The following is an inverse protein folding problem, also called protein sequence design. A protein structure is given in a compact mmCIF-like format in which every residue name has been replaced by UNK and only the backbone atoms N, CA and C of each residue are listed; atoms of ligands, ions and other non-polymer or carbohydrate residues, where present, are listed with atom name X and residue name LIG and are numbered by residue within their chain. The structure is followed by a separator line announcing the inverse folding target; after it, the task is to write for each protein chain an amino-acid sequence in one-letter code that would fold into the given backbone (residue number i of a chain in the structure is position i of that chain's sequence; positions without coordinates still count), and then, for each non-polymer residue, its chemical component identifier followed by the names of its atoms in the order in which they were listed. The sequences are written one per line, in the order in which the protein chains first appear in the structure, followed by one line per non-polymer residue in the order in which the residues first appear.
data_IF_881266017501
#
_entry.id   IF_881266017501
#
_cell.length_a   1.000
_cell.length_b   1.000
_cell.length_c   1.000
_cell.angle_alpha   90.00
_cell.angle_beta   90.00
_cell.angle_gamma   90.00
#
_symmetry.space_group_name_H-M   'P 1'
#
loop_
_entity.id
_entity.type
_entity.pdbx_description
1 polymer ?
#
# COMPACT_ATOMS: atom_id res chain seq x y z
N UNK A 1 34.37 -45.77 -79.69
CA UNK A 1 33.98 -44.77 -79.52
C UNK A 1 32.68 -45.03 -80.01
N UNK A 2 31.90 -44.86 -78.34
CA UNK A 2 32.32 -42.89 -77.69
C UNK A 2 32.29 -44.33 -75.92
N UNK A 3 32.54 -43.78 -74.94
CA UNK A 3 32.60 -42.60 -74.50
C UNK A 3 32.23 -42.40 -72.71
N UNK A 4 32.68 -43.14 -71.58
CA UNK A 4 32.70 -42.80 -70.54
C UNK A 4 31.49 -41.71 -70.02
N UNK A 5 30.69 -42.72 -68.65
CA UNK A 5 30.70 -42.16 -67.66
C UNK A 5 30.40 -41.33 -66.91
N UNK A 6 29.76 -40.97 -65.31
CA UNK A 6 28.15 -40.58 -64.73
C UNK A 6 27.92 -39.09 -64.00
N UNK A 7 27.33 -38.14 -63.95
CA UNK A 7 26.98 -37.45 -62.98
C UNK A 7 25.61 -37.71 -62.78
N UNK A 8 25.68 -37.94 -61.29
CA UNK A 8 24.52 -37.69 -59.99
C UNK A 8 23.93 -36.36 -60.13
N UNK A 9 22.65 -35.92 -60.38
CA UNK A 9 22.23 -35.03 -59.97
C UNK A 9 20.84 -35.46 -59.17
N UNK A 10 21.21 -35.38 -57.90
CA UNK A 10 19.88 -35.58 -57.00
C UNK A 10 19.33 -34.20 -56.85
N UNK A 11 17.94 -34.29 -57.05
CA UNK A 11 16.58 -33.56 -57.30
C UNK A 11 16.20 -33.52 -56.06
N UNK A 12 17.07 -32.75 -55.22
CA UNK A 12 15.92 -32.18 -53.84
C UNK A 12 14.98 -31.45 -54.05
N UNK A 13 13.98 -31.81 -53.88
CA UNK A 13 12.09 -30.83 -53.78
C UNK A 13 12.12 -30.77 -52.01
N UNK A 14 12.15 -29.97 -51.53
CA UNK A 14 12.13 -29.57 -49.98
C UNK A 14 11.26 -28.71 -50.18
N UNK A 15 9.47 -28.92 -50.60
CA UNK A 15 8.81 -27.60 -50.25
C UNK A 15 8.33 -27.74 -48.65
N UNK A 16 7.90 -26.70 -48.57
CA UNK A 16 6.94 -26.37 -46.98
C UNK A 16 7.57 -26.51 -45.60
N UNK A 17 8.26 -25.47 -45.06
CA UNK A 17 8.07 -24.97 -43.43
C UNK A 17 6.79 -24.06 -43.36
N UNK A 18 5.96 -24.85 -43.14
CA UNK A 18 4.45 -23.71 -42.21
C UNK A 18 5.79 -22.79 -40.86
N UNK A 19 4.97 -21.71 -40.41
CA UNK A 19 5.37 -20.64 -39.47
C UNK A 19 6.33 -21.32 -38.37
N UNK A 20 6.94 -20.59 -37.93
CA UNK A 20 7.57 -20.86 -36.24
C UNK A 20 6.84 -20.81 -35.65
N UNK A 21 6.48 -21.46 -34.81
CA UNK A 21 5.45 -20.68 -33.58
C UNK A 21 6.85 -20.27 -32.44
N UNK A 22 6.80 -19.00 -32.89
CA UNK A 22 7.26 -17.53 -31.92
C UNK A 22 6.47 -17.49 -30.66
N UNK A 23 5.58 -18.19 -30.52
CA UNK A 23 5.37 -17.33 -29.07
C UNK A 23 4.29 -18.35 -27.99
N UNK A 24 4.61 -19.57 -27.99
CA UNK A 24 3.96 -20.17 -27.08
C UNK A 24 4.22 -20.85 -26.06
N UNK A 25 5.75 -21.14 -25.65
CA UNK A 25 6.02 -21.84 -24.83
C UNK A 25 6.73 -21.13 -23.70
N UNK A 26 6.46 -20.55 -23.25
CA UNK A 26 7.05 -19.41 -22.09
C UNK A 26 5.69 -18.54 -21.07
N UNK A 27 4.30 -18.73 -21.60
CA UNK A 27 3.12 -17.90 -20.93
C UNK A 27 2.48 -19.05 -20.17
N UNK A 28 2.66 -20.06 -19.40
CA UNK A 28 1.70 -21.33 -18.99
C UNK A 28 2.22 -21.05 -17.17
N UNK A 29 3.67 -20.18 -16.60
CA UNK A 29 3.08 -19.52 -15.36
C UNK A 29 3.21 -18.05 -15.46
N UNK A 30 2.94 -17.08 -16.28
CA UNK A 30 2.72 -15.38 -15.70
C UNK A 30 1.22 -15.32 -15.60
N UNK A 31 0.39 -14.96 -14.26
CA UNK A 31 -0.72 -14.69 -14.03
C UNK A 31 -0.68 -13.18 -14.29
N UNK A 32 -1.84 -12.66 -14.72
CA UNK A 32 -2.05 -11.16 -14.78
C UNK A 32 -2.34 -10.85 -13.71
N UNK A 33 -2.52 -9.34 -12.96
CA UNK A 33 -3.04 -9.09 -11.95
C UNK A 33 -4.65 -9.31 -11.89
N UNK A 34 -5.04 -9.61 -10.46
CA UNK A 34 -6.62 -9.46 -10.39
C UNK A 34 -6.94 -8.28 -10.52
N UNK A 35 -8.36 -8.68 -11.02
CA UNK A 35 -9.35 -8.26 -11.81
C UNK A 35 -10.05 -6.90 -10.62
N UNK A 36 -10.42 -7.93 -9.80
CA UNK A 36 -10.99 -7.37 -8.56
C UNK A 36 -10.14 -7.51 -7.22
N UNK A 37 -9.86 -5.94 -6.40
CA UNK A 37 -9.39 -6.15 -5.44
C UNK A 37 -9.89 -6.08 -4.00
N UNK A 38 -9.52 -7.19 -2.74
CA UNK A 38 -9.67 -7.22 -1.92
C UNK A 38 -8.41 -6.40 -0.82
N UNK A 39 -9.02 -5.80 0.37
CA UNK A 39 -8.41 -5.65 1.37
C UNK A 39 -7.40 -6.55 1.57
N UNK A 40 -6.13 -6.07 1.70
CA UNK A 40 -5.37 -6.77 2.43
C UNK A 40 -5.59 -7.94 3.65
N UNK A 41 -4.83 -9.06 3.83
CA UNK A 41 -4.88 -10.03 5.05
C UNK A 41 -3.31 -9.53 5.24
N UNK A 42 -3.19 -8.61 6.10
CA UNK A 42 -1.67 -8.57 6.59
C UNK A 42 -1.51 -9.42 7.33
N UNK A 43 -1.76 -10.01 8.28
CA UNK A 43 -1.28 -11.16 9.23
C UNK A 43 -1.06 -12.10 8.14
N UNK A 44 -2.00 -12.52 7.30
CA UNK A 44 -1.49 -13.67 6.59
C UNK A 44 -0.87 -13.72 5.63
N UNK A 45 -0.51 -12.90 4.94
CA UNK A 45 0.70 -11.74 4.20
C UNK A 45 1.71 -12.38 4.84
N UNK A 46 2.12 -12.04 6.33
CA UNK A 46 3.10 -11.83 6.75
C UNK A 46 4.07 -13.40 7.14
N UNK A 47 2.85 -14.68 6.89
CA UNK A 47 3.54 -15.94 7.13
C UNK A 47 4.08 -16.33 6.18
N UNK A 48 3.79 -15.73 4.81
CA UNK A 48 4.42 -16.03 3.69
C UNK A 48 4.52 -14.89 2.68
N UNK A 49 5.81 -13.72 2.78
CA UNK A 49 5.72 -12.62 2.47
C UNK A 49 6.28 -12.67 0.59
N UNK A 50 6.40 -13.99 0.29
CA UNK A 50 7.21 -14.34 -1.26
C UNK A 50 5.72 -14.08 -2.27
N UNK A 51 4.31 -15.10 -1.04
CA UNK A 51 2.85 -14.87 -1.87
C UNK A 51 3.11 -13.47 -2.14
N UNK A 52 3.31 -12.11 -1.30
CA UNK A 52 2.98 -11.24 -1.65
C UNK A 52 3.64 -11.09 -3.21
N UNK A 53 3.14 -11.38 -4.08
CA UNK A 53 3.60 -11.00 -5.14
C UNK A 53 4.68 -11.46 -6.60
N UNK A 54 4.83 -12.49 -6.83
CA UNK A 54 6.37 -12.96 -7.08
C UNK A 54 6.98 -12.14 -8.70
N UNK A 55 7.78 -12.68 -8.92
CA UNK A 55 8.53 -11.78 -10.43
C UNK A 55 7.67 -10.88 -10.94
N UNK A 56 7.74 -9.85 -11.22
CA UNK A 56 7.11 -9.07 -12.69
C UNK A 56 7.97 -9.71 -13.62
N UNK A 57 6.78 -10.12 -14.98
CA UNK A 57 7.35 -10.60 -16.30
C UNK A 57 6.90 -9.87 -17.42
N UNK A 58 7.40 -9.38 -18.54
CA UNK A 58 7.37 -9.09 -19.15
C UNK A 58 6.67 -10.01 -20.54
N UNK A 59 5.64 -10.15 -21.41
CA UNK A 59 5.30 -10.67 -22.34
C UNK A 59 5.24 -9.94 -23.86
N UNK A 60 5.09 -10.48 -25.38
CA UNK A 60 4.06 -9.84 -26.06
C UNK A 60 2.51 -10.35 -25.92
N UNK A 61 1.98 -9.80 -25.99
CA UNK A 61 0.51 -9.80 -26.62
C UNK A 61 0.83 -10.24 -28.01
N UNK A 62 -0.63 -10.67 -28.10
CA UNK A 62 -0.92 -11.16 -30.01
C UNK A 62 -0.68 -10.08 -30.98
N UNK A 63 -1.22 -8.46 -30.41
CA UNK A 63 -0.58 -7.52 -31.34
C UNK A 63 0.66 -7.36 -31.36
N UNK A 64 1.38 -7.62 -30.55
CA UNK A 64 3.20 -7.49 -30.22
C UNK A 64 3.67 -6.46 -29.66
N UNK A 65 1.95 -5.78 -28.80
CA UNK A 65 2.39 -5.01 -27.64
C UNK A 65 2.86 -5.59 -26.30
N UNK A 66 3.43 -4.93 -25.78
CA UNK A 66 3.99 -5.99 -24.74
C UNK A 66 2.82 -5.46 -23.44
N UNK A 67 3.04 -6.38 -23.05
CA UNK A 67 1.95 -6.81 -21.56
C UNK A 67 2.85 -7.28 -20.36
N UNK A 68 2.32 -7.46 -18.98
CA UNK A 68 3.43 -7.19 -17.95
C UNK A 68 2.47 -8.76 -16.73
N UNK A 69 3.07 -9.45 -16.39
CA UNK A 69 1.95 -10.46 -15.33
C UNK A 69 3.40 -10.49 -14.33
N UNK A 70 2.67 -11.49 -13.21
CA UNK A 70 3.27 -12.25 -11.90
C UNK A 70 3.38 -13.61 -12.21
N UNK A 71 5.15 -13.88 -12.41
CA UNK A 71 4.95 -15.62 -12.09
C UNK A 71 5.09 -16.00 -10.93
N UNK A 72 3.72 -17.20 -10.59
CA UNK A 72 3.43 -17.65 -9.50
C UNK A 72 4.06 -18.48 -8.98
N UNK A 73 5.44 -18.10 -8.70
CA UNK A 73 6.57 -19.15 -8.29
C UNK A 73 7.16 -17.73 -7.22
N UNK A 74 7.67 -18.79 -5.96
CA UNK A 74 8.51 -18.07 -5.03
C UNK A 74 9.93 -17.67 -5.73
N UNK A 75 10.46 -16.48 -5.32
CA UNK A 75 11.56 -16.19 -5.70
C UNK A 75 12.71 -17.38 -5.10
N UNK A 76 13.46 -17.45 -6.34
CA UNK A 76 14.68 -19.26 -6.00
C UNK A 76 15.35 -18.10 -5.00
N UNK A 77 16.12 -17.49 -4.36
CA UNK A 77 16.62 -17.07 -3.47
C UNK A 77 16.49 -15.93 -2.39
N UNK A 78 17.36 -15.36 -1.89
CA UNK A 78 17.23 -13.75 -1.12
C UNK A 78 17.79 -13.06 -2.27
N UNK A 79 18.22 -13.16 -3.07
CA UNK A 79 18.81 -12.38 -4.46
C UNK A 79 17.40 -11.88 -5.02
N UNK A 80 16.93 -13.51 -5.45
CA UNK A 80 15.54 -12.68 -6.18
C UNK A 80 14.69 -11.91 -5.84
N UNK A 81 14.55 -12.68 -4.05
CA UNK A 81 13.87 -11.52 -3.48
C UNK A 81 14.03 -10.06 -3.39
N UNK A 82 15.43 -9.55 -3.29
CA UNK A 82 15.69 -8.89 -3.13
C UNK A 82 15.64 -7.40 -4.53
N UNK A 83 15.77 -8.50 -5.75
CA UNK A 83 15.69 -7.77 -6.84
C UNK A 83 13.83 -8.07 -7.16
N UNK A 84 12.96 -8.51 -6.71
CA UNK A 84 11.58 -8.31 -6.61
C UNK A 84 11.07 -7.13 -6.10
N UNK A 85 11.55 -6.95 -4.93
CA UNK A 85 11.22 -5.31 -3.85
C UNK A 85 12.05 -4.58 -4.32
N UNK A 86 13.00 -4.73 -5.32
CA UNK A 86 13.49 -3.11 -5.61
C UNK A 86 12.91 -2.72 -7.00
N UNK A 87 12.45 -3.80 -7.92
CA UNK A 87 11.10 -3.65 -8.94
C UNK A 87 10.03 -3.05 -8.55
N UNK A 88 9.61 -3.19 -7.55
CA UNK A 88 8.72 -2.95 -7.06
C UNK A 88 8.60 -1.28 -6.55
N UNK A 89 9.23 -1.35 -5.08
CA UNK A 89 9.90 0.20 -5.25
C UNK A 89 10.78 1.21 -6.11
N UNK A 90 11.16 0.67 -7.40
CA UNK A 90 11.66 1.35 -8.83
C UNK A 90 10.02 1.53 -9.37
N UNK A 91 9.12 0.71 -9.40
CA UNK A 91 7.97 1.09 -10.15
C UNK A 91 6.94 2.12 -9.41
N UNK A 92 6.87 1.84 -8.00
CA UNK A 92 6.45 3.06 -7.11
C UNK A 92 6.78 4.36 -6.96
N UNK A 93 8.10 4.66 -7.17
CA UNK A 93 9.39 6.00 -7.49
C UNK A 93 8.91 6.15 -8.56
N UNK A 94 8.60 5.55 -9.90
CA UNK A 94 8.59 5.74 -11.10
C UNK A 94 6.82 6.63 -11.37
N UNK A 95 6.26 5.82 -10.25
CA UNK A 95 4.69 6.15 -11.11
C UNK A 95 4.12 7.10 -10.23
N UNK A 96 3.97 6.39 -8.47
CA UNK A 96 2.73 7.28 -7.71
C UNK A 96 3.87 8.03 -6.98
N UNK A 97 5.29 7.89 -6.54
CA UNK A 97 5.77 8.95 -5.90
C UNK A 97 5.94 10.24 -6.30
N UNK A 98 5.59 11.64 -5.67
CA UNK A 98 5.59 12.82 -6.02
C UNK A 98 7.46 13.05 -5.39
N UNK A 99 7.53 13.42 -6.67
CA UNK A 99 9.57 13.95 -6.56
C UNK A 99 9.57 15.22 -7.00
N UNK A 100 8.49 15.65 -7.60
CA UNK A 100 8.46 17.00 -8.25
C UNK A 100 7.02 18.16 -7.80
N UNK A 101 7.14 19.23 -7.79
CA UNK A 101 5.91 19.99 -7.54
C UNK A 101 4.83 19.58 -8.34
N UNK A 102 3.67 19.36 -8.23
CA UNK A 102 2.39 19.33 -9.41
C UNK A 102 1.49 20.55 -8.67
N UNK A 103 0.67 20.92 -10.16
CA UNK A 103 0.36 21.86 -10.44
C UNK A 103 -1.27 22.15 -9.61
N UNK A 104 -1.38 20.83 -8.93
CA UNK A 104 -2.95 19.91 -8.20
C UNK A 104 -2.88 19.98 -7.16
N UNK A 105 -3.70 20.35 -6.12
CA UNK A 105 -3.09 21.19 -4.75
C UNK A 105 -3.06 20.68 -3.84
N UNK A 106 -1.98 20.54 -3.02
CA UNK A 106 -1.38 20.37 -1.82
C UNK A 106 -0.41 18.87 -1.34
N UNK A 107 0.26 18.39 -2.89
CA UNK A 107 0.83 17.65 -2.78
C UNK A 107 2.54 18.41 -3.07
N UNK A 108 3.54 18.09 -1.73
CA UNK A 108 4.28 19.01 -1.52
C UNK A 108 5.45 17.77 -2.52
N UNK A 109 6.57 17.48 -2.68
CA UNK A 109 7.56 16.39 -3.69
C UNK A 109 8.18 16.19 -2.26
N UNK A 110 8.26 14.58 -1.82
CA UNK A 110 9.15 14.17 -1.34
C UNK A 110 10.36 14.32 -1.23
N UNK A 111 11.11 14.28 0.16
CA UNK A 111 12.44 14.59 0.40
C UNK A 111 13.21 13.63 0.64
N UNK A 112 14.93 13.58 0.06
CA UNK A 112 15.10 12.15 0.01
C UNK A 112 15.15 11.30 1.18
N UNK A 113 15.13 11.67 2.67
CA UNK A 113 14.92 10.98 3.95
C UNK A 113 13.90 10.24 3.58
N UNK A 114 13.02 10.66 2.85
CA UNK A 114 11.46 10.46 2.89
C UNK A 114 11.30 9.18 2.07
N UNK A 115 12.03 9.16 0.88
CA UNK A 115 12.26 8.86 -0.33
C UNK A 115 12.72 7.28 0.25
N UNK A 116 14.03 7.39 0.91
CA UNK A 116 14.61 6.46 1.51
C UNK A 116 14.18 5.68 2.68
N UNK A 117 13.27 6.20 3.58
CA UNK A 117 11.99 5.53 4.51
C UNK A 117 11.40 4.67 3.83
N UNK A 118 11.08 5.01 2.57
CA UNK A 118 9.53 4.38 1.70
C UNK A 118 10.83 3.55 0.98
N UNK A 119 11.88 3.24 0.61
CA UNK A 119 12.63 2.56 -0.21
C UNK A 119 12.88 1.29 1.01
N UNK A 120 13.45 1.50 2.38
CA UNK A 120 13.48 0.58 3.77
C UNK A 120 12.43 0.12 3.69
N UNK A 121 11.46 0.82 3.79
CA UNK A 121 10.24 0.37 4.07
C UNK A 121 9.79 -0.68 3.03
N UNK A 122 9.85 -0.88 1.50
CA UNK A 122 9.51 -1.43 0.84
C UNK A 122 10.39 -2.36 0.40
N UNK A 123 11.81 -2.70 1.30
CA UNK A 123 12.47 -3.42 1.68
C UNK A 123 12.57 -4.54 3.10
N UNK A 124 11.08 -4.16 4.02
CA UNK A 124 10.20 -4.92 5.03
C UNK A 124 9.62 -6.09 4.07
N UNK A 125 9.39 -6.87 4.90
CA UNK A 125 8.12 -7.61 4.92
C UNK A 125 6.80 -7.01 4.44
N UNK A 126 6.77 -6.24 5.47
CA UNK A 126 5.14 -5.15 5.76
C UNK A 126 5.16 -4.46 4.13
N UNK A 127 6.20 -3.79 3.98
CA UNK A 127 6.30 -3.18 2.80
C UNK A 127 6.37 -3.67 1.38
N UNK A 128 6.48 -5.16 1.39
CA UNK A 128 6.54 -5.72 0.12
C UNK A 128 5.62 -6.04 -0.01
N UNK A 129 4.48 -6.47 1.01
CA UNK A 129 3.06 -6.67 0.81
C UNK A 129 2.77 -5.32 0.38
N UNK A 130 2.67 -4.20 0.57
CA UNK A 130 1.61 -2.86 0.08
C UNK A 130 2.27 -2.76 -1.00
N UNK A 131 3.70 -2.69 -1.65
CA UNK A 131 4.25 -2.13 -2.98
C UNK A 131 4.39 -2.84 -4.25
N UNK A 132 3.68 -4.86 -3.61
CA UNK A 132 3.15 -5.26 -4.52
C UNK A 132 1.51 -4.70 -5.19
N UNK A 133 0.86 -4.58 -3.98
CA UNK A 133 -0.40 -3.93 -5.10
C UNK A 133 -0.66 -2.62 -5.38
N UNK A 134 0.64 -2.13 -5.08
CA UNK A 134 0.90 -0.61 -6.37
C UNK A 134 1.21 -1.07 -7.35
N UNK A 135 2.03 -1.80 -7.16
CA UNK A 135 2.89 -2.46 -8.95
C UNK A 135 1.67 -3.29 -9.69
N UNK A 136 0.81 -4.13 -9.10
CA UNK A 136 -0.19 -4.87 -9.77
C UNK A 136 -1.62 -3.59 -10.11
N UNK A 137 -1.69 -2.34 -9.56
CA UNK A 137 -2.16 -1.78 -10.13
C UNK A 137 -1.48 -1.27 -11.24
N UNK A 138 -0.23 -0.84 -11.44
CA UNK A 138 0.65 -0.45 -12.23
C UNK A 138 0.66 -1.55 -13.52
N UNK A 139 0.54 -2.56 -13.52
CA UNK A 139 0.54 -3.86 -14.61
C UNK A 139 -0.92 -3.75 -14.78
N UNK A 140 -1.75 -3.22 -13.97
CA UNK A 140 -3.29 -3.58 -14.94
C UNK A 140 -3.49 -1.66 -15.72
N UNK A 141 -2.86 -1.02 -15.16
CA UNK A 141 -2.71 0.16 -15.91
C UNK A 141 -1.92 0.35 -17.92
N UNK A 142 -1.15 -0.49 -17.16
CA UNK A 142 0.10 -1.15 -18.19
C UNK A 142 -0.64 -1.60 -19.22
N UNK A 143 -1.40 -2.91 -18.62
CA UNK A 143 -1.82 -3.95 -19.72
C UNK A 143 -3.49 -3.23 -20.02
N UNK A 144 -4.04 -2.34 -19.93
CA UNK A 144 -4.76 -1.33 -20.47
C UNK A 144 -4.79 -0.52 -21.16
N UNK A 145 -3.36 -0.02 -21.36
CA UNK A 145 -2.96 0.49 -22.48
C UNK A 145 -2.64 2.03 -21.68
N UNK A 146 -2.78 2.34 -20.78
CA UNK A 146 -3.05 3.51 -20.17
C UNK A 146 -1.80 4.32 -19.91
N UNK A 147 -0.45 3.53 -19.89
CA UNK A 147 1.02 3.79 -19.68
C UNK A 147 1.32 4.15 -20.77
N UNK A 148 2.36 5.22 -20.90
CA UNK A 148 3.21 4.79 -22.10
C UNK A 148 4.48 4.56 -21.45
N UNK A 149 5.14 3.30 -22.62
CA UNK A 149 6.58 3.20 -22.93
C UNK A 149 7.57 3.04 -23.61
N UNK A 150 8.77 3.40 -23.49
CA UNK A 150 9.78 3.33 -24.41
C UNK A 150 9.49 2.01 -25.98
N UNK A 151 9.38 2.26 -26.81
CA UNK A 151 8.80 1.43 -27.86
C UNK A 151 9.88 0.76 -28.84
N UNK A 152 11.15 1.82 -28.07
CA UNK A 152 12.91 1.40 -29.01
C UNK A 152 12.90 0.54 -28.18
N UNK A 153 12.97 0.44 -26.72
CA UNK A 153 13.82 -0.41 -25.75
C UNK A 153 12.51 -1.92 -25.79
N UNK A 154 11.21 -1.91 -26.36
CA UNK A 154 10.63 -2.98 -26.29
C UNK A 154 11.09 -3.86 -27.67
N UNK A 155 11.06 -2.62 -28.81
CA UNK A 155 11.61 -3.42 -29.72
C UNK A 155 13.09 -4.23 -29.77
N UNK A 156 14.20 -3.85 -29.46
CA UNK A 156 15.22 -4.30 -28.93
C UNK A 156 15.36 -5.20 -28.12
N UNK A 157 14.51 -5.62 -26.98
CA UNK A 157 14.09 -7.05 -26.58
C UNK A 157 13.19 -7.97 -27.68
N UNK A 158 12.62 -7.80 -28.23
CA UNK A 158 11.64 -8.11 -29.31
C UNK A 158 12.82 -9.11 -30.50
N UNK A 159 13.76 -8.26 -31.08
CA UNK A 159 15.13 -8.36 -31.63
C UNK A 159 16.17 -9.72 -30.59
N UNK A 160 15.55 -9.58 -30.18
CA UNK A 160 16.78 -11.03 -29.14
C UNK A 160 17.36 -10.08 -28.11
N UNK A 161 17.02 -9.01 -27.70
CA UNK A 161 17.83 -8.37 -26.51
C UNK A 161 17.49 -8.52 -25.42
N UNK A 162 17.92 -7.97 -24.12
CA UNK A 162 17.88 -8.15 -22.68
C UNK A 162 16.29 -8.01 -22.27
N UNK A 163 15.55 -8.55 -21.70
CA UNK A 163 14.07 -8.54 -21.12
C UNK A 163 14.57 -7.28 -20.30
N UNK A 164 13.64 -5.74 -20.85
CA UNK A 164 13.29 -4.60 -19.72
C UNK A 164 12.84 -5.05 -18.21
N UNK A 165 13.07 -4.52 -17.13
CA UNK A 165 12.28 -4.35 -16.34
C UNK A 165 11.26 -3.79 -16.58
N UNK A 166 10.03 -3.62 -15.86
CA UNK A 166 8.87 -2.90 -16.12
C UNK A 166 9.22 -1.50 -15.83
N UNK A 167 10.32 -1.29 -15.11
CA UNK A 167 10.15 0.48 -14.91
C UNK A 167 11.04 0.89 -15.43
N UNK A 168 11.88 0.42 -16.00
CA UNK A 168 12.29 0.63 -17.07
C UNK A 168 11.60 1.08 -18.17
N UNK A 169 10.59 0.14 -18.49
CA UNK A 169 9.95 0.24 -19.86
C UNK A 169 9.21 1.34 -19.78
N UNK A 170 8.57 1.38 -18.88
CA UNK A 170 7.48 2.18 -18.36
C UNK A 170 8.33 4.06 -18.51
N UNK A 171 7.43 4.86 -19.22
CA UNK A 171 7.97 6.21 -19.20
C UNK A 171 7.54 6.83 -17.74
N UNK A 172 6.51 6.45 -17.05
CA UNK A 172 5.47 6.99 -15.94
C UNK A 172 4.73 7.91 -16.28
N UNK A 173 4.28 8.15 -17.21
CA UNK A 173 3.30 8.99 -17.85
C UNK A 173 2.11 8.33 -18.41
N UNK A 174 0.99 8.88 -18.37
CA UNK A 174 -0.33 7.87 -19.17
C UNK A 174 -0.42 8.51 -20.43
N UNK A 175 -0.45 7.43 -20.85
CA UNK A 175 -0.87 7.58 -22.34
C UNK A 175 -1.86 8.60 -22.76
N UNK A 176 -2.51 9.02 -24.04
CA UNK A 176 -3.76 9.33 -23.96
C UNK A 176 -5.03 8.85 -24.08
N UNK A 177 -5.13 7.76 -23.87
CA UNK A 177 -5.81 6.90 -23.43
C UNK A 177 -5.86 6.61 -21.83
N UNK A 178 -4.98 6.72 -21.20
CA UNK A 178 -5.42 7.05 -19.85
C UNK A 178 -5.65 8.23 -19.56
N UNK A 179 -5.47 9.35 -20.33
CA UNK A 179 -5.61 10.69 -19.61
C UNK A 179 -7.11 10.57 -19.72
N UNK A 180 -7.47 9.98 -20.75
CA UNK A 180 -8.98 10.08 -20.59
C UNK A 180 -9.97 8.91 -20.06
N UNK A 181 -9.49 8.09 -19.25
CA UNK A 181 -10.15 6.85 -18.71
C UNK A 181 -10.21 7.07 -16.88
N UNK A 182 -11.39 7.30 -17.03
CA UNK A 182 -11.95 7.17 -15.43
C UNK A 182 -11.36 6.12 -14.33
N UNK A 183 -10.48 4.85 -14.48
CA UNK A 183 -10.56 4.20 -13.86
C UNK A 183 -8.80 4.21 -13.66
N UNK A 184 -8.16 5.23 -14.41
CA UNK A 184 -6.69 5.34 -14.54
C UNK A 184 -6.31 6.07 -13.63
N UNK A 185 -6.76 5.90 -12.22
CA UNK A 185 -6.20 6.99 -11.24
C UNK A 185 -5.39 5.99 -10.43
N UNK A 186 -3.82 6.90 -10.19
CA UNK A 186 -2.77 6.61 -9.64
C UNK A 186 -2.59 6.89 -8.29
N UNK A 187 -2.32 5.52 -7.20
CA UNK A 187 -2.31 5.89 -6.18
C UNK A 187 -0.87 6.95 -5.81
N UNK A 188 -1.55 7.87 -4.82
CA UNK A 188 -0.28 9.12 -4.39
C UNK A 188 0.93 8.64 -3.48
N UNK A 189 1.97 8.91 -3.45
CA UNK A 189 2.11 9.26 -2.05
C UNK A 189 3.19 10.48 -2.20
N UNK A 190 2.94 11.06 -1.09
CA UNK A 190 3.47 12.87 -1.12
C UNK A 190 3.85 13.28 -0.01
N UNK A 191 4.53 14.56 0.03
CA UNK A 191 4.79 14.97 1.51
C UNK A 191 3.92 16.22 1.77
N UNK A 192 3.63 16.34 3.23
CA UNK A 192 2.73 17.53 3.69
C UNK A 192 3.34 18.43 4.46
N UNK A 193 2.97 19.51 5.14
CA UNK A 193 3.73 20.32 6.34
C UNK A 193 2.99 19.54 7.77
N UNK A 194 4.17 18.73 8.58
CA UNK A 194 3.62 18.31 9.51
C UNK A 194 4.37 17.09 9.94
N UNK A 195 4.31 16.59 11.14
CA UNK A 195 4.59 15.60 11.78
C UNK A 195 3.70 14.12 11.36
N UNK A 196 4.43 13.12 10.90
CA UNK A 196 3.67 11.67 10.81
C UNK A 196 3.40 11.32 9.58
N UNK A 197 2.31 10.35 9.42
CA UNK A 197 2.15 10.37 8.23
C UNK A 197 0.19 10.16 8.07
N UNK A 198 -0.03 10.47 7.08
CA UNK A 198 -2.00 10.33 7.15
C UNK A 198 -2.08 10.01 5.12
N UNK A 199 -3.13 8.75 5.67
CA UNK A 199 -3.77 8.28 4.50
C UNK A 199 -4.80 9.25 4.27
N UNK A 200 -5.14 8.22 2.34
CA UNK A 200 -6.64 8.85 2.25
C UNK A 200 -6.91 7.39 1.14
N UNK A 201 -8.13 7.20 0.44
CA UNK A 201 -8.27 6.25 -0.04
C UNK A 201 -7.25 6.08 -1.37
N UNK A 202 -7.14 6.97 -2.18
CA UNK A 202 -5.82 7.12 -2.86
C UNK A 202 -4.79 7.63 -2.79
N UNK A 203 -3.89 7.74 -1.40
CA UNK A 203 -3.05 7.98 -1.14
C UNK A 203 -2.49 8.34 0.18
N UNK A 204 -1.44 8.28 0.41
CA UNK A 204 -0.52 8.21 1.48
C UNK A 204 0.34 9.80 1.69
N UNK A 205 0.05 10.55 2.72
CA UNK A 205 0.90 11.63 3.26
C UNK A 205 1.78 11.75 3.85
N UNK A 206 3.19 12.02 4.25
CA UNK A 206 4.53 12.03 4.43
C UNK A 206 4.65 13.69 5.45
N UNK A 207 4.71 13.77 6.45
CA UNK A 207 5.19 14.58 7.24
C UNK A 207 6.48 15.04 7.28
N UNK A 208 6.94 16.12 6.91
CA UNK A 208 8.39 16.94 6.53
C UNK A 208 8.91 16.87 7.90
N UNK A 209 8.29 17.22 8.93
CA UNK A 209 8.60 16.64 10.46
C UNK A 209 9.17 15.50 10.63
N UNK A 210 9.17 14.81 10.12
CA UNK A 210 9.26 12.96 10.46
C UNK A 210 8.38 12.15 11.71
N UNK A 211 8.77 11.21 12.02
CA UNK A 211 7.71 10.59 12.70
C UNK A 211 8.17 10.91 14.26
N UNK A 212 7.03 10.85 14.76
CA UNK A 212 8.00 11.19 16.63
C UNK A 212 8.73 10.31 17.39
N UNK A 213 9.62 10.36 18.13
CA UNK A 213 9.88 9.07 18.94
C UNK A 213 8.85 8.16 19.55
N UNK A 214 8.05 8.52 19.87
CA UNK A 214 6.88 7.82 21.27
C UNK A 214 5.74 8.68 20.59
N UNK A 215 5.00 7.98 21.02
CA UNK A 215 3.33 8.47 21.07
C UNK A 215 2.61 9.61 22.48
N UNK A 216 2.31 10.37 22.37
CA UNK A 216 2.36 11.46 22.92
C UNK A 216 1.15 11.09 24.07
N UNK A 217 0.22 10.16 24.08
CA UNK A 217 -0.55 9.91 24.86
C UNK A 217 -0.24 8.56 26.04
N UNK A 218 0.41 7.50 25.10
CA UNK A 218 0.55 6.59 25.82
C UNK A 218 2.44 6.29 26.36
N UNK A 219 3.18 7.19 25.15
CA UNK A 219 4.79 7.27 25.67
C UNK A 219 4.93 5.46 24.99
N UNK A 220 4.52 5.26 24.22
CA UNK A 220 5.13 3.97 23.49
C UNK A 220 5.74 4.27 22.46
N UNK A 221 6.84 3.28 22.12
CA UNK A 221 7.63 3.57 21.24
C UNK A 221 6.80 3.26 20.00
N UNK A 222 7.47 4.54 18.49
CA UNK A 222 6.55 4.36 17.08
C UNK A 222 8.06 3.65 16.77
N UNK A 223 7.31 2.84 16.04
CA UNK A 223 7.89 2.02 14.97
C UNK A 223 7.58 2.86 13.74
N UNK A 224 7.91 3.55 12.85
CA UNK A 224 7.80 4.11 11.34
C UNK A 224 7.13 3.12 10.34
N UNK A 225 7.98 1.93 10.24
CA UNK A 225 7.12 1.06 9.35
C UNK A 225 5.86 0.18 9.74
N UNK A 226 5.84 0.26 10.92
CA UNK A 226 4.41 -0.03 11.95
C UNK A 226 3.31 0.98 11.29
N UNK A 227 3.53 2.88 11.31
CA UNK A 227 2.67 3.54 11.03
C UNK A 227 2.59 3.74 9.53
N UNK A 228 3.37 3.29 8.89
CA UNK A 228 3.00 3.49 7.11
C UNK A 228 2.27 2.46 7.01
N UNK A 229 2.86 1.62 7.57
CA UNK A 229 1.50 0.02 7.34
C UNK A 229 0.00 0.65 7.62
N UNK A 230 0.07 1.28 8.77
CA UNK A 230 -1.30 1.63 9.49
C UNK A 230 -1.84 2.41 8.33
N UNK A 231 -0.96 3.86 7.72
CA UNK A 231 -1.74 4.72 6.64
C UNK A 231 -1.77 3.96 5.33
N UNK A 232 -1.53 2.75 4.67
CA UNK A 232 -1.52 2.16 4.21
C UNK A 232 -2.85 1.39 3.92
N UNK A 233 -2.94 0.72 5.47
CA UNK A 233 -4.43 0.25 5.80
C UNK A 233 -5.59 1.36 5.74
N UNK A 234 -5.41 2.43 5.43
CA UNK A 234 -6.78 3.20 5.38
C UNK A 234 -6.58 3.77 4.16
N UNK A 235 -5.58 3.18 3.56
CA UNK A 235 -5.94 3.12 1.67
C UNK A 235 -7.02 2.11 0.77
N UNK A 236 -7.25 2.45 -0.05
CA UNK A 236 -7.62 1.68 -1.38
C UNK A 236 -7.16 0.55 -1.12
N UNK A 237 -6.00 -0.04 -0.63
CA UNK A 237 -5.44 -1.39 -0.23
C UNK A 237 -6.18 -2.33 0.97
N UNK A 238 -5.99 -1.31 2.17
CA UNK A 238 -6.77 -2.08 2.92
C UNK A 238 -8.57 -1.54 3.10
N UNK A 239 -8.21 -1.05 4.38
CA UNK A 239 -10.14 -0.52 4.48
C UNK A 239 -10.17 0.98 4.70
N UNK A 240 -10.54 1.54 3.59
CA UNK A 240 -10.99 3.37 3.65
C UNK A 240 -11.71 3.14 4.75
N UNK A 241 -12.97 2.78 4.51
CA UNK A 241 -13.73 2.61 5.71
C UNK A 241 -13.25 2.98 7.16
N UNK A 242 -12.45 2.53 7.44
CA UNK A 242 -11.83 2.80 8.72
C UNK A 242 -11.12 4.24 9.37
N UNK A 243 -10.89 4.85 8.26
CA UNK A 243 -10.32 6.17 8.16
C UNK A 243 -10.92 7.08 9.29
N UNK A 244 -10.30 7.74 10.60
CA UNK A 244 -10.77 8.51 11.01
C UNK A 244 -11.81 8.27 12.12
N UNK A 245 -12.25 7.22 12.13
CA UNK A 245 -13.22 6.70 13.60
C UNK A 245 -12.49 5.93 14.54
N UNK A 246 -12.93 6.15 15.35
CA UNK A 246 -12.43 5.42 16.44
C UNK A 246 -12.03 4.07 16.76
N UNK A 247 -13.53 3.38 16.00
CA UNK A 247 -13.24 1.82 16.11
C UNK A 247 -12.77 1.45 14.64
N UNK A 248 -13.00 2.19 13.67
CA UNK A 248 -11.74 1.75 12.13
C UNK A 248 -10.06 1.97 12.93
N UNK A 249 -10.43 2.79 13.07
CA UNK A 249 -8.75 3.13 13.24
C UNK A 249 -8.30 2.10 14.50
N UNK A 250 -8.79 2.09 15.80
CA UNK A 250 -8.40 0.36 16.39
C UNK A 250 -8.65 -0.70 15.82
N UNK A 251 -9.52 -1.07 14.80
CA UNK A 251 -9.17 -2.35 13.82
C UNK A 251 -8.31 -1.81 12.97
N UNK A 252 -7.66 -0.80 12.47
CA UNK A 252 -6.31 -0.55 11.71
C UNK A 252 -5.04 -0.99 12.33
N UNK A 253 -4.82 -0.48 13.70
CA UNK A 253 -4.19 -1.09 14.73
C UNK A 253 -4.14 -2.78 14.57
N UNK A 254 -5.07 -3.22 15.02
CA UNK A 254 -5.31 -4.29 15.09
C UNK A 254 -4.48 -4.99 13.89
N UNK A 255 -5.46 -4.96 12.55
CA UNK A 255 -4.83 -5.56 11.37
C UNK A 255 -3.58 -5.24 10.53
N UNK A 256 -3.17 -3.83 10.67
CA UNK A 256 -2.01 -3.51 10.06
C UNK A 256 -0.62 -2.61 10.97
N UNK A 257 -1.02 -2.02 12.02
CA UNK A 257 -0.05 -1.93 12.61
C UNK A 257 0.81 -2.89 13.54
N UNK A 258 -0.15 -3.66 14.30
CA UNK A 258 0.31 -4.78 15.35
C UNK A 258 1.18 -5.42 14.84
N UNK A 259 0.87 -5.78 13.18
CA UNK A 259 1.37 -7.48 12.77
C UNK A 259 2.50 -7.18 12.15
N UNK A 260 2.81 -5.79 12.41
CA UNK A 260 4.22 -5.17 12.17
C UNK A 260 4.48 -5.05 12.82
N UNK A 261 4.31 -4.35 13.95
CA UNK A 261 5.37 -4.03 15.06
C UNK A 261 5.89 -5.42 15.84
N UNK A 262 4.72 -6.36 16.37
CA UNK A 262 5.24 -7.27 16.42
C UNK A 262 6.87 -8.39 15.88
N UNK A 263 6.79 -7.82 14.56
CA UNK A 263 7.60 -8.63 14.00
C UNK A 263 9.08 -7.78 13.90
N UNK A 264 8.88 -6.42 13.92
CA UNK A 264 9.71 -5.83 14.57
C UNK A 264 10.25 -5.63 16.04
N UNK A 265 9.69 -6.54 16.99
CA UNK A 265 9.96 -7.07 18.56
C UNK A 265 9.31 -5.62 19.04
N UNK A 266 8.83 -4.64 19.27
CA UNK A 266 7.78 -3.37 19.65
C UNK A 266 6.37 -4.29 20.36
N UNK A 267 5.92 -4.02 21.39
CA UNK A 267 4.87 -4.39 22.10
C UNK A 267 3.78 -4.10 21.06
N UNK A 268 2.58 -4.96 21.07
CA UNK A 268 1.62 -4.63 20.27
C UNK A 268 0.69 -3.49 21.31
N UNK A 269 0.02 -2.48 20.43
CA UNK A 269 -0.64 -1.52 21.15
C UNK A 269 -2.04 -1.93 21.15
N UNK A 270 -2.85 -1.91 22.65
CA UNK A 270 -3.90 -2.34 23.01
C UNK A 270 -5.05 -1.25 23.44
N UNK A 271 -4.38 -0.29 23.12
CA UNK A 271 -5.47 1.19 23.11
C UNK A 271 -5.53 2.38 22.08
N UNK A 272 -6.08 2.51 21.42
CA UNK A 272 -5.75 3.60 20.50
C UNK A 272 -6.34 4.89 21.06
N UNK A 273 -5.79 6.03 21.36
CA UNK A 273 -6.01 7.34 21.26
C UNK A 273 -6.32 8.39 20.40
N UNK A 274 -7.81 8.22 19.53
CA UNK A 274 -8.01 9.33 18.50
C UNK A 274 -8.42 10.46 19.72
N UNK A 275 -7.81 11.88 18.80
CA UNK A 275 -8.22 13.11 19.48
C UNK A 275 -9.72 13.26 18.70
N UNK A 276 -10.48 14.39 19.53
CA UNK A 276 -11.30 14.96 19.19
C UNK A 276 -10.78 16.40 18.67
N UNK A 277 -11.31 16.69 17.37
CA UNK A 277 -10.93 18.27 17.32
C UNK A 277 -12.16 19.29 17.65
N UNK A 278 -12.49 20.01 18.35
CA UNK A 278 -13.21 21.22 18.40
C UNK A 278 -14.43 21.62 17.04
N UNK A 279 -15.04 21.09 17.64
CA UNK A 279 -16.39 21.67 16.31
C UNK A 279 -15.96 20.34 15.27
N UNK A 280 -15.33 19.47 14.76
CA UNK A 280 -16.14 18.21 14.78
C UNK A 280 -17.24 17.51 15.03
N UNK A 281 -17.85 17.91 13.36
CA UNK A 281 -19.50 17.18 13.94
C UNK A 281 -19.64 15.31 13.23
N UNK A 282 -19.82 14.58 14.16
CA UNK A 282 -20.11 12.87 14.04
C UNK A 282 -20.24 12.85 12.75
N UNK A 283 -19.14 12.23 12.07
CA UNK A 283 -19.28 11.24 10.95
C UNK A 283 -21.24 10.84 11.13
N UNK A 284 -21.38 10.53 10.42
CA UNK A 284 -23.23 10.22 10.67
C UNK A 284 -23.31 8.84 11.09
N UNK A 285 -22.07 7.52 10.21
CA UNK A 285 -21.72 6.31 10.33
C UNK A 285 -20.87 5.93 11.47
N UNK A 286 -20.25 6.96 12.57
CA UNK A 286 -20.00 6.34 13.93
C UNK A 286 -20.76 5.99 14.75
N UNK A 287 -21.17 4.50 15.17
CA UNK A 287 -22.34 4.72 16.42
C UNK A 287 -21.54 5.25 17.57
N UNK A 288 -20.17 4.71 17.75
CA UNK A 288 -19.18 4.86 18.95
C UNK A 288 -19.05 6.15 18.94
N UNK A 289 -18.95 6.51 18.28
CA UNK A 289 -19.03 8.50 18.40
C UNK A 289 -20.02 9.05 18.90
N UNK A 290 -20.86 8.74 18.02
CA UNK A 290 -22.22 9.06 18.61
C UNK A 290 -22.40 8.94 19.54
N UNK A 291 -22.42 7.41 20.26
CA UNK A 291 -22.58 7.23 21.72
C UNK A 291 -22.03 8.25 23.03
N UNK A 292 -20.61 8.66 22.40
CA UNK A 292 -19.72 8.96 23.16
C UNK A 292 -20.04 10.40 23.17
N UNK A 293 -20.81 10.93 22.22
CA UNK A 293 -21.32 12.85 21.82
C UNK A 293 -22.48 13.14 22.69
N UNK A 294 -23.56 11.48 22.61
CA UNK A 294 -24.49 11.55 23.57
C UNK A 294 -24.05 11.48 25.42
N UNK A 295 -23.58 10.83 25.37
CA UNK A 295 -22.56 10.68 26.44
C UNK A 295 -22.37 12.18 27.02
N UNK A 296 -21.69 13.18 26.41
CA UNK A 296 -21.27 14.53 27.08
C UNK A 296 -22.36 15.11 27.04
N UNK A 297 -23.30 15.54 26.57
CA UNK A 297 -24.58 16.09 26.73
C UNK A 297 -25.57 15.80 27.48
N UNK A 298 -25.51 14.35 28.05
CA UNK A 298 -26.32 13.82 29.12
C UNK A 298 -25.59 12.82 29.79
N UNK A 299 -24.52 13.76 30.90
CA UNK A 299 -23.60 12.35 31.24
C UNK A 299 -24.16 11.79 32.84
N UNK A 300 -24.73 10.24 32.11
CA UNK A 300 -25.33 9.47 33.16
C UNK A 300 -24.73 8.04 31.71
N UNK A 301 -24.61 6.89 32.63
CA UNK A 301 -24.21 6.34 34.25
C UNK A 301 -22.93 5.37 33.97
N UNK A 302 -21.69 5.50 33.96
CA UNK A 302 -20.99 4.37 33.80
C UNK A 302 -19.94 4.04 32.38
N UNK A 303 -18.63 4.02 32.35
CA UNK A 303 -17.67 3.55 31.62
C UNK A 303 -18.13 2.57 30.24
N UNK A 304 -18.42 1.58 31.30
CA UNK A 304 -18.87 -0.10 30.56
C UNK A 304 -20.12 0.34 29.26
N UNK A 305 -21.41 1.17 29.34
CA UNK A 305 -21.86 1.12 28.66
C UNK A 305 -21.58 1.85 27.07
N UNK A 306 -20.55 2.52 27.25
CA UNK A 306 -19.06 3.20 25.98
C UNK A 306 -18.28 1.51 25.54
N UNK A 307 -18.46 0.16 25.56
CA UNK A 307 -17.89 -0.36 25.01
C UNK A 307 -17.74 -0.31 23.39
N UNK A 308 -16.29 -0.85 23.23
CA UNK A 308 -14.97 -0.75 24.04
C UNK A 308 -14.03 0.25 24.11
N UNK A 309 -14.49 1.53 24.62
CA UNK A 309 -13.76 2.07 25.05
C UNK A 309 -13.34 2.36 26.80
N UNK A 310 -12.05 2.27 26.80
CA UNK A 310 -10.99 2.24 28.01
C UNK A 310 -10.93 3.56 28.70
N UNK A 311 -11.05 4.68 28.01
CA UNK A 311 -10.96 5.80 28.80
C UNK A 311 -11.59 7.30 27.81
N UNK A 312 -11.48 8.05 28.71
CA UNK A 312 -12.55 9.55 28.24
C UNK A 312 -11.74 10.32 28.65
N UNK A 313 -10.44 11.51 27.85
CA UNK A 313 -9.92 12.63 28.31
C UNK A 313 -10.00 14.04 28.19
N UNK A 314 -9.73 14.79 28.75
CA UNK A 314 -10.68 16.30 29.11
C UNK A 314 -9.42 16.76 28.86
N UNK A 315 -9.38 18.28 28.35
CA UNK A 315 -8.77 19.13 28.90
C UNK A 315 -9.28 20.43 29.19
N UNK A 316 -8.87 21.06 30.55
CA UNK A 316 -9.20 22.28 31.25
C UNK A 316 -8.69 23.50 31.03
N UNK A 317 -9.81 24.55 30.77
CA UNK A 317 -8.91 25.98 30.52
C UNK A 317 -8.12 26.27 31.33
N UNK A 318 -8.12 25.84 31.93
CA UNK A 318 -7.60 26.40 34.02
C UNK A 318 -6.08 25.37 33.68
N UNK A 319 -5.86 24.59 32.93
CA UNK A 319 -4.75 24.03 32.78
C UNK A 319 -4.61 23.37 31.12
N UNK A 320 -3.89 23.93 30.39
CA UNK A 320 -4.04 23.83 28.85
C UNK A 320 -2.84 23.25 28.43
N UNK A 321 -3.40 21.97 28.00
CA UNK A 321 -2.38 20.82 27.56
C UNK A 321 -2.19 19.86 28.52
N UNK A 322 -2.44 19.62 29.74
CA UNK A 322 -2.87 18.78 30.99
C UNK A 322 -4.61 17.88 30.45
N UNK A 323 -4.54 16.50 30.33
CA UNK A 323 -5.22 15.71 30.25
C UNK A 323 -5.34 15.15 31.46
N UNK A 324 -6.70 15.20 31.91
CA UNK A 324 -7.36 14.72 33.00
C UNK A 324 -8.77 13.71 32.01
N UNK A 325 -9.06 12.53 33.38
CA UNK A 325 -10.05 11.52 33.01
C UNK A 325 -11.08 12.69 33.39
N UNK A 326 -12.09 12.60 32.14
CA UNK A 326 -13.46 12.91 32.51
C UNK A 326 -14.37 12.43 33.36
N UNK A 327 -14.29 11.18 33.82
CA UNK A 327 -15.14 10.18 34.35
C UNK A 327 -14.71 10.77 36.07
N UNK A 328 -13.69 11.33 36.26
CA UNK A 328 -13.50 11.43 38.12
C UNK A 328 -14.35 13.05 37.82
N UNK A 329 -14.93 13.02 39.10
CA UNK A 329 -15.91 13.60 39.83
C UNK A 329 -15.19 14.77 40.44
N UNK A 330 -15.34 16.13 40.04
CA UNK A 330 -14.97 17.45 41.19
C UNK A 330 -16.51 18.24 41.23
N UNK A 331 -16.91 18.97 42.17
CA UNK A 331 -18.22 19.42 42.46
C UNK A 331 -18.04 21.04 41.50
N UNK A 332 -19.14 21.38 41.04
CA UNK A 332 -19.23 22.78 40.73
C UNK A 332 -18.27 23.31 39.52
N UNK A 333 -17.44 23.18 39.44
CA UNK A 333 -16.29 23.64 38.20
C UNK A 333 -16.74 22.87 36.85
N UNK A 334 -17.23 21.93 36.91
CA UNK A 334 -17.30 21.39 35.51
C UNK A 334 -17.57 21.97 34.02
N UNK A 335 -17.85 23.28 34.20
CA UNK A 335 -18.06 23.86 32.63
C UNK A 335 -17.18 24.06 31.97
N UNK A 336 -15.64 23.85 32.60
CA UNK A 336 -14.61 24.55 31.89
C UNK A 336 -13.70 23.34 31.31
N UNK A 337 -14.15 22.26 31.20
CA UNK A 337 -13.07 20.96 30.56
C UNK A 337 -14.13 20.66 29.43
N UNK A 338 -13.47 20.59 28.55
CA UNK A 338 -13.81 19.48 27.13
C UNK A 338 -13.11 18.49 26.54
N UNK A 339 -14.03 17.29 26.27
CA UNK A 339 -13.35 16.23 25.59
C UNK A 339 -12.57 16.46 24.59
N UNK A 340 -11.63 15.69 24.70
CA UNK A 340 -9.98 16.08 23.78
C UNK A 340 -9.76 14.84 22.98
N UNK A 341 -9.85 13.20 24.05
CA UNK A 341 -9.25 12.62 23.61
C UNK A 341 -10.39 11.24 24.00
N UNK A 342 -10.39 9.92 23.34
CA UNK A 342 -11.24 8.87 23.64
C UNK A 342 -10.43 7.69 23.22
N UNK A 343 -9.65 7.00 24.47
CA UNK A 343 -9.13 5.65 24.58
C UNK A 343 -9.81 4.54 23.75
N UNK A 344 -9.62 4.00 22.65
CA UNK A 344 -10.30 2.98 22.40
C UNK A 344 -10.03 1.32 22.06
N UNK A 345 -10.24 0.47 22.82
CA UNK A 345 -9.67 -1.15 23.29
C UNK A 345 -9.23 -1.61 21.65
N UNK A 346 -7.93 -2.00 21.12
CA UNK A 346 -8.04 -2.49 20.27
C UNK A 346 -8.07 -4.17 20.33
N UNK A 347 -9.05 -4.69 19.89
CA UNK A 347 -9.02 -6.31 19.63
C UNK A 347 -7.84 -6.25 19.31
N UNK A 348 -7.28 -7.23 20.48
CA UNK A 348 -5.96 -8.17 19.88
C UNK A 348 -6.12 -9.56 18.61
N UNK A 349 -5.36 -9.49 17.63
CA UNK A 349 -5.61 -10.65 16.98
C UNK A 349 -5.87 -11.89 17.58
N UNK A 350 -6.93 -12.54 17.50
CA UNK A 350 -7.06 -14.09 18.25
C UNK A 350 -6.03 -14.81 17.72
N UNK A 351 -5.17 -15.65 18.49
CA UNK A 351 -4.45 -16.51 18.47
C UNK A 351 -5.36 -17.45 17.16
N UNK A 352 -4.15 -17.40 15.98
CA UNK A 352 -4.96 -18.51 14.82
C UNK A 352 -4.99 -20.30 15.65
N UNK A 353 -6.26 -20.20 15.46
CA UNK A 353 -6.61 -21.72 15.92
C UNK A 353 -5.38 -22.70 15.22
N UNK A 354 -4.94 -22.92 16.37
CA UNK A 354 -3.68 -24.71 15.74
C UNK A 354 -5.09 -25.35 15.59
N UNK A 355 -4.78 -25.51 14.12
CA UNK A 355 -5.73 -26.67 13.75
C UNK A 355 -4.82 -28.14 13.43
#
# INVERSE_FOLDING_TARGET
MPAMSPGRTALLLLALLPGLPLAEAQTESIQPPPVTRGPVDLERELQAPWQAGGEILLHAAADGGPRAGRRAAPPADAGGERERRAEQFALARKLNLVLQPRVVPLALPLTEDQVALLERFAHSDAGAVWFREMADDTLRLFNQGYLEYDAALWRAYLEGGPRPPLSALITGRLSEAGLFAQDAAVFRIYAYDGMGSMAAAASVRMGRKGFRCQFSMSGEAVDPFAILSHEFGHSRYGDPRSAGQPLGEARTVARYENPVRLRHGFPPRLVYYLRIEPGRLPVTRDALFTRVLAWREQPALRLADLDPVEGLYCECAEAPGALRDCLTPRPAEAGACELRWVAVRVETPRPAASE
#
